data_IF_166971339317
#
_entry.id   IF_166971339317
#
_cell.length_a   1.000
_cell.length_b   1.000
_cell.length_c   1.000
_cell.angle_alpha   90.00
_cell.angle_beta   90.00
_cell.angle_gamma   90.00
#
_symmetry.space_group_name_H-M   'P 1'
#
loop_
_entity.id
_entity.type
_entity.pdbx_description
1 polymer ?
#
# COMPACT_ATOMS: atom_id res chain seq x y z
N UNK A 1 -15.42 1.99 3.66
CA UNK A 1 -14.39 2.27 2.98
C UNK A 1 -14.18 3.42 3.10
N UNK A 2 -12.75 3.80 3.01
CA UNK A 2 -12.27 5.38 2.74
C UNK A 2 -11.81 5.39 1.78
N UNK A 3 -11.71 6.30 1.02
CA UNK A 3 -10.86 6.62 -0.65
C UNK A 3 -9.27 6.35 -0.50
N UNK A 4 -9.01 6.53 0.73
CA UNK A 4 -7.48 5.62 0.70
C UNK A 4 -7.20 4.31 1.00
N UNK A 5 -8.05 3.92 1.90
CA UNK A 5 -8.32 2.49 1.60
C UNK A 5 -7.94 1.65 0.21
N UNK A 6 -9.25 2.35 -0.40
CA UNK A 6 -9.73 1.61 -1.88
C UNK A 6 -7.99 1.96 -3.24
N UNK A 7 -7.17 3.11 -3.10
CA UNK A 7 -6.47 3.45 -3.72
C UNK A 7 -5.01 2.49 -3.06
N UNK A 8 -5.18 2.25 -2.12
CA UNK A 8 -4.11 0.97 -1.30
C UNK A 8 -3.99 -0.51 -1.86
N UNK A 9 -5.63 -0.50 -2.30
CA UNK A 9 -6.07 -1.83 -2.66
C UNK A 9 -5.39 -1.71 -4.36
N UNK A 10 -6.27 -0.61 -4.92
CA UNK A 10 -5.99 -0.79 -6.62
C UNK A 10 -4.20 -1.16 -6.54
N UNK A 11 -3.37 0.22 -6.04
CA UNK A 11 -1.82 0.16 -6.19
C UNK A 11 -1.37 -1.33 -5.79
N UNK A 12 -1.91 -1.36 -4.55
CA UNK A 12 -1.59 -3.28 -4.53
C UNK A 12 -1.57 -4.16 -5.54
N UNK A 13 -2.71 -4.28 -5.89
CA UNK A 13 -3.52 -5.47 -7.09
C UNK A 13 -2.86 -4.99 -8.41
N UNK A 14 -2.45 -3.46 -8.92
CA UNK A 14 -1.69 -2.76 -10.12
C UNK A 14 -0.40 -3.71 -10.12
N UNK A 15 0.55 -3.77 -8.79
CA UNK A 15 1.45 -3.71 -8.67
C UNK A 15 1.80 -5.09 -8.55
N UNK A 16 0.77 -6.48 -8.95
CA UNK A 16 0.67 -7.84 -8.40
C UNK A 16 1.57 -8.16 -7.27
N UNK A 17 0.36 -7.92 -6.48
CA UNK A 17 1.09 -7.73 -4.94
C UNK A 17 2.84 -7.74 -4.18
N UNK A 18 3.52 -7.05 -5.37
CA UNK A 18 4.80 -7.06 -5.14
C UNK A 18 4.64 -5.99 -3.88
N UNK A 19 4.45 -4.95 -3.81
CA UNK A 19 4.62 -3.98 -3.35
C UNK A 19 4.05 -3.85 -1.58
N UNK A 20 5.17 -3.55 -1.16
CA UNK A 20 4.93 -3.35 0.70
C UNK A 20 4.42 -2.18 0.87
N UNK A 21 4.30 -1.78 2.38
CA UNK A 21 4.10 -0.91 2.69
C UNK A 21 4.54 0.55 2.02
N UNK A 22 6.10 0.05 2.18
CA UNK A 22 6.77 1.55 1.84
C UNK A 22 6.55 1.65 0.13
N UNK A 23 6.62 1.03 -0.51
CA UNK A 23 6.26 1.14 -2.34
C UNK A 23 4.95 1.75 -2.64
N UNK A 24 3.97 1.12 -1.68
CA UNK A 24 2.96 2.15 -1.92
C UNK A 24 3.00 3.14 -1.41
N UNK A 25 3.62 3.56 -0.33
CA UNK A 25 3.64 4.65 0.13
C UNK A 25 4.27 5.81 -0.56
N UNK A 26 5.17 5.38 -1.62
CA UNK A 26 6.16 6.13 -2.54
C UNK A 26 5.38 6.34 -3.48
N UNK A 27 4.26 5.61 -4.19
CA UNK A 27 3.13 5.73 -4.96
C UNK A 27 2.46 6.63 -4.74
N UNK A 28 1.92 6.06 -3.59
CA UNK A 28 0.28 7.61 -3.14
C UNK A 28 1.11 8.63 -2.76
N UNK A 29 2.65 9.36 -2.41
CA UNK A 29 3.17 10.31 -2.66
C UNK A 29 2.96 10.89 -4.29
N UNK A 30 4.13 9.90 -4.70
CA UNK A 30 3.66 10.34 -6.22
C UNK A 30 2.47 10.79 -6.82
N UNK A 31 1.10 9.97 -6.29
CA UNK A 31 -0.14 10.92 -6.68
C UNK A 31 -0.54 11.54 -6.02
N UNK A 32 -0.01 12.28 -5.30
CA UNK A 32 -0.10 14.04 -4.41
C UNK A 32 -0.79 13.74 -3.07
N UNK A 33 -1.03 12.31 -2.68
CA UNK A 33 -1.26 11.74 -1.75
C UNK A 33 -0.21 11.35 -0.64
N UNK A 34 -0.17 12.44 0.45
CA UNK A 34 1.26 12.28 1.41
C UNK A 34 0.02 11.90 2.36
N UNK A 35 1.00 10.33 2.86
CA UNK A 35 0.31 9.46 4.31
C UNK A 35 1.44 9.13 4.42
N UNK A 36 1.43 8.90 5.92
CA UNK A 36 2.34 7.99 6.71
C UNK A 36 2.75 6.58 6.59
N UNK A 37 3.62 6.29 7.16
CA UNK A 37 4.07 4.50 6.26
C UNK A 37 3.29 3.93 7.71
N UNK A 38 3.17 4.02 8.65
CA UNK A 38 2.68 3.67 9.66
C UNK A 38 0.88 3.77 9.56
N UNK A 39 0.41 4.73 8.37
CA UNK A 39 -0.94 4.94 8.40
C UNK A 39 -1.34 3.42 7.21
N UNK A 40 0.04 3.53 6.27
CA UNK A 40 -0.28 2.43 4.93
C UNK A 40 -0.41 0.86 5.52
N UNK A 41 0.81 0.52 6.42
CA UNK A 41 1.15 -0.05 7.33
C UNK A 41 -0.51 -1.28 7.99
N UNK A 42 -0.99 -0.07 8.65
CA UNK A 42 -1.93 -0.36 9.38
C UNK A 42 -3.34 -0.71 8.45
N UNK A 43 -3.13 -0.04 7.46
CA UNK A 43 -4.70 -0.41 6.58
C UNK A 43 -4.20 -1.32 5.73
N UNK A 44 -3.08 -1.59 5.22
CA UNK A 44 -2.63 -2.84 5.03
C UNK A 44 -2.68 -4.33 5.56
N UNK A 45 -2.45 -4.03 6.89
CA UNK A 45 -2.66 -5.20 8.34
C UNK A 45 -4.23 -5.29 8.06
N UNK A 46 -4.79 -4.23 8.31
CA UNK A 46 -6.13 -4.11 8.47
C UNK A 46 -7.35 -5.25 7.26
N UNK A 47 -6.31 -4.83 6.12
CA UNK A 47 -7.08 -5.83 4.67
C UNK A 47 -6.21 -6.80 4.45
N UNK A 48 -5.80 -7.54 5.36
CA UNK A 48 -4.83 -9.02 5.50
C UNK A 48 -3.80 -8.44 4.01
N UNK A 49 -3.45 -7.52 3.23
CA UNK A 49 -2.86 -6.98 2.46
C UNK A 49 -1.55 -7.64 2.75
N UNK A 50 -0.34 -8.09 1.60
CA UNK A 50 1.28 -8.79 2.26
C UNK A 50 1.65 -8.61 0.95
N UNK A 51 3.39 -8.01 0.50
CA UNK A 51 4.23 -8.52 -0.42
C UNK A 51 4.20 -9.52 -0.03
N UNK A 52 4.46 -10.59 -2.30
CA UNK A 52 4.86 -11.52 -2.16
C UNK A 52 6.37 -11.97 -2.23
N UNK A 53 7.11 -10.63 -2.04
CA UNK A 53 7.98 -10.69 -2.20
C UNK A 53 8.87 -10.66 -0.92
N UNK A 54 9.21 -11.81 -0.74
CA UNK A 54 10.26 -12.21 0.19
C UNK A 54 11.44 -11.91 0.84
N UNK A 55 11.64 -11.09 1.48
CA UNK A 55 13.15 -10.50 2.00
C UNK A 55 13.90 -12.16 1.85
N UNK A 56 15.05 -12.31 1.24
CA UNK A 56 15.96 -13.10 1.19
C UNK A 56 16.99 -12.50 2.33
#
# INVERSE_FOLDING_TARGET
>A
MTKLDQQIVEIHNSSHKRYGSPRIKAELNENGQYVSLKMVANIMRRKSLKSIVRKR
#
